data_IF_328182031034
#
_entry.id   IF_328182031034
#
_cell.length_a   1.000
_cell.length_b   1.000
_cell.length_c   1.000
_cell.angle_alpha   90.00
_cell.angle_beta   90.00
_cell.angle_gamma   90.00
#
_symmetry.space_group_name_H-M   'P 1'
#
loop_
_entity.id
_entity.type
_entity.pdbx_description
1 polymer ?
#
# COMPACT_ATOMS: atom_id res chain seq x y z
N UNK A 1 -7.61 24.76 17.26
CA UNK A 1 -8.25 23.68 18.75
C UNK A 1 -6.95 22.99 18.64
N UNK A 2 -7.04 22.12 19.18
CA UNK A 2 -5.71 20.62 19.71
C UNK A 2 -5.70 19.81 19.38
N UNK A 3 -6.59 19.36 18.24
CA UNK A 3 -6.68 18.62 16.93
C UNK A 3 -6.22 19.45 15.43
N UNK A 4 -5.48 18.14 15.03
CA UNK A 4 -5.08 18.62 13.36
C UNK A 4 -5.95 17.86 12.61
N UNK A 5 -6.47 17.44 11.78
CA UNK A 5 -7.57 16.79 10.82
C UNK A 5 -6.27 17.00 9.62
N UNK A 6 -6.45 15.88 8.86
CA UNK A 6 -5.63 15.64 8.01
C UNK A 6 -6.52 14.50 6.93
N UNK A 7 -5.42 13.96 5.60
CA UNK A 7 -5.71 13.02 5.16
C UNK A 7 -4.45 12.44 3.90
N UNK A 8 -4.17 10.67 4.31
CA UNK A 8 -3.21 10.06 3.45
C UNK A 8 -3.79 9.91 2.47
N UNK A 9 -3.36 10.28 1.40
CA UNK A 9 -4.08 9.63 0.09
C UNK A 9 -3.28 8.59 -0.92
N UNK A 10 -4.01 7.98 -1.45
CA UNK A 10 -2.73 6.59 -1.92
C UNK A 10 -3.83 6.59 -3.62
N UNK A 11 -2.71 7.06 -4.48
CA UNK A 11 -3.02 6.78 -6.27
C UNK A 11 -2.32 5.64 -6.52
N UNK A 12 -3.87 4.42 -6.72
CA UNK A 12 -2.71 3.51 -7.57
C UNK A 12 -3.20 3.28 -8.93
N UNK A 13 -2.42 3.22 -9.33
CA UNK A 13 -2.80 2.82 -11.38
C UNK A 13 -2.84 1.29 -11.12
N UNK A 14 -4.47 0.52 -11.83
CA UNK A 14 -3.72 -0.92 -11.82
C UNK A 14 -4.70 -0.66 -13.34
N UNK A 15 -4.26 -2.39 -13.73
CA UNK A 15 -4.76 -2.74 -15.28
C UNK A 15 -5.54 -4.26 -14.30
N UNK A 16 -6.31 -4.41 -14.98
CA UNK A 16 -7.57 -5.32 -14.80
C UNK A 16 -6.17 -6.80 -15.54
N UNK A 17 -6.34 -7.96 -14.40
CA UNK A 17 -6.07 -9.10 -15.09
C UNK A 17 -6.47 -9.27 -16.61
N UNK A 18 -7.89 -9.61 -16.58
CA UNK A 18 -8.67 -10.00 -17.46
C UNK A 18 -8.28 -8.75 -19.06
N UNK A 19 -8.31 -7.61 -18.71
CA UNK A 19 -7.98 -6.58 -19.96
C UNK A 19 -6.69 -6.60 -20.25
N UNK A 20 -5.66 -6.75 -19.14
CA UNK A 20 -4.26 -7.35 -19.75
C UNK A 20 -4.09 -8.44 -20.36
N UNK A 21 -4.60 -9.64 -20.00
CA UNK A 21 -4.67 -11.21 -20.79
C UNK A 21 -5.26 -10.68 -22.10
N UNK A 22 -6.58 -9.85 -22.36
CA UNK A 22 -6.92 -10.03 -23.98
C UNK A 22 -6.08 -9.13 -24.82
N UNK A 23 -5.58 -7.72 -24.25
CA UNK A 23 -4.88 -7.20 -24.53
C UNK A 23 -3.19 -7.46 -25.08
N UNK A 24 -2.69 -8.79 -24.61
CA UNK A 24 -1.98 -9.32 -24.47
C UNK A 24 -2.02 -10.53 -25.89
N UNK A 25 -2.99 -11.34 -25.60
CA UNK A 25 -3.39 -12.17 -27.07
C UNK A 25 -4.01 -11.51 -27.97
N UNK A 26 -3.99 -10.41 -28.32
CA UNK A 26 -4.25 -9.50 -29.75
C UNK A 26 -2.94 -9.24 -29.94
N UNK A 27 -1.85 -8.92 -29.41
CA UNK A 27 -0.76 -8.55 -29.27
C UNK A 27 0.05 -9.33 -30.08
N UNK A 28 -0.22 -10.74 -29.33
CA UNK A 28 0.29 -11.65 -29.49
C UNK A 28 -0.20 -12.31 -30.95
N UNK A 29 -1.25 -12.48 -31.64
CA UNK A 29 -1.74 -12.88 -32.74
C UNK A 29 -1.24 -11.85 -33.67
N UNK A 30 -1.22 -10.38 -33.32
CA UNK A 30 -0.88 -9.83 -34.58
C UNK A 30 1.13 -9.27 -34.73
N UNK A 31 1.77 -10.17 -33.83
CA UNK A 31 2.95 -10.20 -33.86
C UNK A 31 3.56 -11.69 -34.58
N UNK A 32 2.47 -12.49 -34.41
CA UNK A 32 3.44 -14.16 -35.32
C UNK A 32 2.39 -13.66 -36.45
N UNK A 33 1.30 -12.69 -36.77
CA UNK A 33 1.26 -12.88 -38.47
C UNK A 33 1.89 -11.87 -39.16
N UNK A 34 3.23 -10.87 -38.47
CA UNK A 34 3.96 -10.55 -39.53
C UNK A 34 4.99 -11.17 -39.28
N UNK A 35 5.31 -11.99 -38.53
CA UNK A 35 6.22 -12.96 -38.18
C UNK A 35 6.15 -14.26 -39.45
N UNK A 36 5.00 -14.22 -39.56
CA UNK A 36 4.89 -15.19 -40.81
C UNK A 36 4.74 -14.34 -42.14
N UNK A 37 4.72 -13.48 -42.47
CA UNK A 37 4.61 -12.57 -43.44
C UNK A 37 6.47 -12.30 -43.45
N UNK A 38 7.38 -11.94 -42.80
CA UNK A 38 8.71 -12.27 -42.71
C UNK A 38 9.09 -13.41 -43.07
N UNK A 39 8.49 -14.21 -43.16
CA UNK A 39 8.54 -16.48 -43.12
C UNK A 39 9.58 -16.73 -41.67
N UNK A 40 8.98 -16.05 -40.88
CA UNK A 40 9.47 -16.39 -39.75
C UNK A 40 8.52 -17.37 -39.00
N UNK A 41 8.80 -18.54 -38.66
CA UNK A 41 8.48 -20.08 -38.23
C UNK A 41 7.39 -19.22 -37.02
N UNK A 42 7.87 -18.70 -36.25
CA UNK A 42 7.93 -18.68 -34.64
C UNK A 42 7.92 -17.50 -33.72
N UNK A 43 7.91 -16.91 -32.95
CA UNK A 43 7.76 -15.89 -32.20
C UNK A 43 8.83 -16.49 -30.70
N UNK A 44 10.27 -15.96 -30.94
CA UNK A 44 11.21 -16.32 -29.43
C UNK A 44 10.95 -16.22 -28.34
N UNK A 45 10.79 -16.70 -27.25
CA UNK A 45 9.97 -16.07 -25.84
C UNK A 45 10.65 -15.02 -25.51
N UNK A 46 11.71 -14.45 -25.78
CA UNK A 46 11.98 -13.12 -26.02
C UNK A 46 11.13 -12.01 -26.11
N UNK A 47 11.13 -12.17 -27.34
CA UNK A 47 10.00 -11.28 -28.74
C UNK A 47 8.19 -11.37 -27.46
N UNK A 48 8.35 -12.48 -26.97
CA UNK A 48 6.85 -12.27 -26.36
C UNK A 48 7.10 -12.13 -24.73
N UNK A 49 8.52 -12.10 -24.32
CA UNK A 49 8.51 -11.40 -23.21
C UNK A 49 8.18 -9.66 -23.30
N UNK A 50 8.62 -9.41 -24.49
CA UNK A 50 8.56 -7.89 -24.86
C UNK A 50 7.13 -7.66 -24.87
N UNK A 51 6.67 -8.07 -26.03
CA UNK A 51 5.39 -7.95 -26.30
C UNK A 51 4.54 -7.55 -25.01
N UNK A 52 4.67 -8.53 -23.72
CA UNK A 52 3.59 -8.61 -23.02
C UNK A 52 4.47 -7.05 -21.75
N UNK A 53 5.44 -6.78 -21.91
CA UNK A 53 5.41 -5.66 -21.25
C UNK A 53 5.15 -4.42 -22.12
N UNK A 54 5.32 -4.44 -23.57
CA UNK A 54 4.83 -3.18 -24.06
C UNK A 54 3.29 -2.82 -23.36
N UNK A 55 2.66 -3.90 -23.78
CA UNK A 55 1.41 -3.97 -23.58
C UNK A 55 0.88 -3.58 -22.32
N UNK A 56 1.72 -3.98 -21.02
CA UNK A 56 1.62 -3.28 -19.58
C UNK A 56 2.09 -1.88 -19.82
N UNK A 57 2.74 -1.17 -19.92
CA UNK A 57 3.20 -0.14 -20.24
C UNK A 57 1.93 0.83 -20.36
N UNK A 58 1.52 0.10 -22.15
CA UNK A 58 0.71 1.19 -22.49
C UNK A 58 -0.69 1.29 -22.15
N UNK A 59 -1.23 -0.08 -21.41
CA UNK A 59 -2.37 -0.08 -20.33
C UNK A 59 -2.64 0.61 -19.51
N UNK A 60 -1.00 0.89 -18.55
CA UNK A 60 -0.73 1.45 -17.02
C UNK A 60 -0.76 2.71 -17.62
N UNK A 61 0.14 3.66 -18.80
CA UNK A 61 -0.25 4.95 -19.42
C UNK A 61 -1.81 5.31 -19.32
N UNK A 62 -2.32 4.38 -19.68
CA UNK A 62 -4.24 5.09 -19.97
C UNK A 62 -4.95 4.53 -18.46
N UNK A 63 -4.35 4.11 -17.69
CA UNK A 63 -5.14 3.27 -16.38
C UNK A 63 -5.50 4.81 -15.28
N UNK A 64 -6.68 4.67 -15.57
CA UNK A 64 -6.87 6.06 -14.70
C UNK A 64 -6.19 5.44 -12.95
N UNK A 65 -5.84 6.75 -12.40
CA UNK A 65 -5.58 6.28 -10.57
C UNK A 65 -6.82 6.51 -10.20
N UNK A 66 -6.81 5.35 -8.86
CA UNK A 66 -8.05 5.04 -7.83
C UNK A 66 -7.29 5.63 -6.57
N UNK A 67 -8.00 6.47 -6.19
CA UNK A 67 -7.56 7.00 -4.71
C UNK A 67 -8.30 6.18 -3.57
N UNK A 68 -7.14 6.18 -3.19
CA UNK A 68 -7.54 5.72 -1.22
C UNK A 68 -7.11 6.73 -0.45
N UNK A 69 -8.59 6.75 0.38
CA UNK A 69 -7.97 8.13 1.26
C UNK A 69 -8.23 7.61 2.62
N UNK A 70 -7.27 8.12 3.80
CA UNK A 70 -6.84 7.40 4.89
C UNK A 70 -7.27 8.80 6.15
N UNK A 71 -8.10 9.11 6.66
CA UNK A 71 -8.13 10.20 7.53
C UNK A 71 -7.00 10.13 8.51
N UNK A 72 -7.24 10.35 9.11
CA UNK A 72 -5.70 11.42 10.41
C UNK A 72 -6.78 12.21 11.23
N UNK A 73 -6.23 12.21 12.38
CA UNK A 73 -6.40 13.07 13.30
C UNK A 73 -5.50 12.88 14.50
N UNK A 74 -4.52 13.91 14.45
CA UNK A 74 -3.34 14.77 15.67
C UNK A 74 -4.02 15.01 16.52
N UNK A 75 -3.89 14.59 17.61
CA UNK A 75 -4.06 15.77 18.88
C UNK A 75 -2.76 15.96 18.96
N UNK A 76 -2.27 17.30 19.39
CA UNK A 76 -1.02 17.93 19.48
C UNK A 76 -0.55 17.84 21.25
N UNK A 77 -1.82 17.69 21.85
CA UNK A 77 -1.70 17.88 23.37
C UNK A 77 -1.04 16.95 23.92
N UNK A 78 -1.75 15.81 23.41
CA UNK A 78 -1.40 14.37 23.91
C UNK A 78 -0.41 13.82 23.46
N UNK A 79 -0.11 14.30 22.08
CA UNK A 79 0.88 13.71 20.99
C UNK A 79 0.42 12.14 20.73
N UNK A 80 -0.90 12.64 20.46
CA UNK A 80 -1.41 11.21 19.75
C UNK A 80 -1.88 11.21 18.44
N UNK A 81 -1.80 10.40 17.83
CA UNK A 81 -2.73 10.36 16.08
C UNK A 81 -3.27 9.09 16.09
N UNK A 82 -4.02 9.11 15.22
CA UNK A 82 -5.33 8.44 14.83
C UNK A 82 -5.22 8.57 13.18
N UNK A 83 -4.78 7.09 12.76
CA UNK A 83 -5.01 6.67 11.64
C UNK A 83 -6.28 5.50 11.62
N UNK A 84 -7.30 6.33 10.35
CA UNK A 84 -8.26 5.28 9.86
C UNK A 84 -8.08 3.98 9.20
N UNK A 85 -7.16 3.04 9.71
CA UNK A 85 -6.42 2.20 8.85
C UNK A 85 -5.92 0.82 9.87
N UNK A 86 -6.23 -0.32 9.50
CA UNK A 86 -5.67 -1.34 9.95
C UNK A 86 -4.78 -2.01 9.38
N UNK A 87 -4.52 -1.75 7.94
CA UNK A 87 -3.81 -2.42 6.89
C UNK A 87 -2.04 -1.57 7.45
N UNK A 88 -1.29 -3.04 7.79
CA UNK A 88 0.23 -2.80 7.46
C UNK A 88 1.00 -1.60 7.19
N UNK A 89 0.47 -2.28 5.57
CA UNK A 89 1.40 -1.15 4.37
C UNK A 89 0.92 0.35 4.40
N UNK A 90 -0.07 0.50 4.82
CA UNK A 90 -0.69 2.04 4.79
C UNK A 90 -0.25 2.33 6.09
N UNK A 91 0.01 1.70 7.20
CA UNK A 91 0.51 2.58 9.06
C UNK A 91 2.15 2.73 8.47
N UNK A 92 3.02 1.96 7.73
CA UNK A 92 4.09 1.96 7.29
C UNK A 92 4.57 2.86 6.42
N UNK A 93 3.66 3.04 5.16
CA UNK A 93 3.72 4.45 4.07
C UNK A 93 3.39 5.62 5.19
N UNK A 94 2.63 5.56 5.90
CA UNK A 94 1.47 6.96 6.86
C UNK A 94 3.19 7.42 7.71
N UNK A 95 3.82 6.57 8.14
CA UNK A 95 4.67 6.27 9.01
C UNK A 95 6.07 7.27 8.38
N UNK A 96 6.31 6.81 7.53
CA UNK A 96 7.54 7.72 6.16
C UNK A 96 7.19 8.98 6.09
N UNK A 97 6.04 9.18 5.67
CA UNK A 97 5.35 10.17 5.07
C UNK A 97 5.45 11.26 6.14
N UNK A 98 5.18 10.82 7.34
CA UNK A 98 4.71 11.55 8.00
C UNK A 98 6.29 11.79 9.32
N UNK A 99 7.23 10.90 8.94
CA UNK A 99 8.80 11.22 9.58
C UNK A 99 9.44 12.60 8.33
N UNK A 100 9.39 11.96 7.32
CA UNK A 100 9.59 12.63 6.26
C UNK A 100 9.09 14.46 6.45
N UNK A 101 7.91 13.99 6.57
CA UNK A 101 7.33 15.55 6.62
C UNK A 101 7.57 16.81 8.07
N UNK A 102 6.76 15.97 9.12
CA UNK A 102 7.42 16.37 10.54
C UNK A 102 8.81 16.37 11.20
N UNK A 103 9.55 15.36 10.83
CA UNK A 103 10.90 15.06 11.25
C UNK A 103 10.54 14.72 12.48
N UNK A 104 9.36 13.84 13.18
CA UNK A 104 8.91 13.07 14.04
C UNK A 104 8.77 11.86 13.44
N UNK A 105 9.05 11.14 14.80
CA UNK A 105 9.17 9.38 14.95
C UNK A 105 7.87 9.07 15.67
N UNK A 106 6.96 8.06 14.73
CA UNK A 106 5.76 7.38 15.87
C UNK A 106 5.72 5.84 16.19
N UNK A 107 5.55 5.97 17.28
CA UNK A 107 5.92 4.49 17.78
C UNK A 107 4.33 4.03 17.74
N UNK A 108 4.32 3.04 17.42
CA UNK A 108 2.81 1.88 17.97
C UNK A 108 2.27 1.95 19.29
N UNK A 109 0.66 2.57 19.23
CA UNK A 109 0.52 2.68 20.99
C UNK A 109 -0.03 1.22 21.21
N UNK A 110 0.81 0.51 21.94
CA UNK A 110 0.49 -1.05 22.60
C UNK A 110 -0.54 -0.94 23.42
N UNK A 111 -1.24 -2.05 23.48
CA UNK A 111 -1.94 -2.38 25.10
C UNK A 111 -1.25 -2.11 26.17
N UNK A 112 0.12 -2.30 26.11
CA UNK A 112 0.85 -1.99 27.06
C UNK A 112 1.06 -1.10 27.54
N UNK A 113 1.67 0.12 26.17
CA UNK A 113 2.04 1.22 26.41
C UNK A 113 0.22 1.95 26.80
N UNK A 114 -0.43 1.87 26.53
CA UNK A 114 -1.89 2.41 27.03
C UNK A 114 -2.07 2.11 28.35
N UNK A 115 -2.01 0.73 29.09
CA UNK A 115 -2.04 0.71 30.01
C UNK A 115 -1.01 1.46 31.24
N UNK A 116 -0.16 1.55 31.11
CA UNK A 116 1.44 1.94 31.62
C UNK A 116 0.32 3.62 31.41
N UNK A 117 0.06 4.15 30.52
CA UNK A 117 -0.50 5.94 30.48
C UNK A 117 -1.31 6.20 31.21
N UNK A 118 -2.28 4.92 30.94
CA UNK A 118 -3.69 4.65 31.82
C UNK A 118 -3.85 4.70 33.44
N UNK A 119 -2.50 3.96 33.93
CA UNK A 119 -2.58 3.51 35.40
C UNK A 119 -1.29 3.92 36.15
N UNK A 120 -0.37 4.82 35.38
CA UNK A 120 0.94 5.45 36.34
C UNK A 120 1.97 4.24 36.04
N UNK A 121 2.99 4.93 36.16
CA UNK A 121 4.61 4.48 36.62
C UNK A 121 4.30 3.13 37.73
N UNK A 122 3.45 3.40 38.51
CA UNK A 122 3.60 2.16 39.96
C UNK A 122 2.57 1.15 39.66
N UNK A 123 2.16 1.18 38.47
CA UNK A 123 1.00 -0.23 38.24
C UNK A 123 2.20 -0.70 37.16
N UNK A 124 3.23 -0.57 36.89
CA UNK A 124 4.38 -1.29 35.95
C UNK A 124 4.38 -2.64 36.26
N UNK A 125 4.68 -3.09 37.47
CA UNK A 125 5.34 -4.39 38.30
C UNK A 125 3.77 -5.34 37.74
N UNK A 126 2.52 -5.03 38.13
CA UNK A 126 1.66 -5.30 37.75
C UNK A 126 1.51 -5.65 36.47
N UNK A 127 1.60 -4.61 35.35
CA UNK A 127 1.66 -4.60 33.94
C UNK A 127 2.46 -5.84 33.47
N UNK A 128 3.72 -5.80 33.72
CA UNK A 128 4.88 -6.57 33.30
C UNK A 128 4.42 -8.31 34.20
N UNK A 129 3.52 -8.37 34.88
CA UNK A 129 2.81 -9.97 35.20
C UNK A 129 1.69 -10.38 34.13
N UNK A 130 1.06 -9.09 33.55
CA UNK A 130 0.06 -9.71 33.09
C UNK A 130 0.58 -10.95 31.80
N UNK A 131 0.02 -12.52 31.76
CA UNK A 131 0.07 -12.63 30.74
C UNK A 131 -0.80 -12.80 29.48
N UNK A 132 -0.77 -12.99 28.40
CA UNK A 132 -1.65 -12.83 27.30
C UNK A 132 -2.46 -13.88 27.46
N UNK A 133 -4.11 -13.44 28.04
CA UNK A 133 -5.17 -14.39 27.89
C UNK A 133 -5.53 -13.98 26.15
N UNK A 134 -5.22 -15.67 25.47
CA UNK A 134 -6.29 -16.05 24.38
C UNK A 134 -7.73 -15.73 25.28
N UNK A 135 -8.33 -14.72 24.43
CA UNK A 135 -9.76 -15.28 24.34
C UNK A 135 -10.53 -15.67 23.30
N UNK A 136 -10.88 -17.06 23.62
CA UNK A 136 -11.51 -18.09 22.66
C UNK A 136 -13.04 -17.69 21.96
#
# INVERSE_FOLDING_TARGET
GEYLAFALRLDTRRVSPAVFKKYTLLAMEEAEKQAKEEGRKYLSRERKKEIKEQVRIKLMARAMPVPAVFDVVWNTTSHTIYLASTNNKVRELFNNHFTDTFELHLEPVTPYFQALRLLGEEAQPAIDAVEPARFM
#
